data_IF_649302207184
#
_entry.id   IF_649302207184
#
_cell.length_a   1.000
_cell.length_b   1.000
_cell.length_c   1.000
_cell.angle_alpha   90.00
_cell.angle_beta   90.00
_cell.angle_gamma   90.00
#
_symmetry.space_group_name_H-M   'P 1'
#
loop_
_entity.id
_entity.type
_entity.pdbx_description
1 polymer ?
#
# COMPACT_ATOMS: atom_id res chain seq x y z
N UNK A 1 0.30 -3.77 -11.09
CA UNK A 1 -0.66 -3.33 -9.61
C UNK A 1 -1.26 -4.60 -8.70
N UNK A 2 -2.39 -5.47 -9.72
CA UNK A 2 -3.20 -6.56 -8.58
C UNK A 2 -1.98 -7.44 -7.69
N UNK A 3 -0.79 -7.47 -8.89
CA UNK A 3 0.50 -8.87 -8.07
C UNK A 3 0.45 -8.16 -6.85
N UNK A 4 1.08 -6.87 -7.02
CA UNK A 4 1.64 -6.05 -5.98
C UNK A 4 0.43 -5.88 -4.56
N UNK A 5 -0.54 -5.77 -5.21
CA UNK A 5 -1.41 -5.69 -3.26
C UNK A 5 -1.82 -7.09 -3.28
N UNK A 6 -1.08 -8.17 -3.94
CA UNK A 6 -1.64 -9.32 -3.08
C UNK A 6 -0.58 -9.51 -2.40
N UNK A 7 0.79 -9.58 -2.72
CA UNK A 7 2.13 -9.51 -2.08
C UNK A 7 2.19 -8.92 -0.91
N UNK A 8 1.66 -7.51 -0.95
CA UNK A 8 1.70 -6.72 0.08
C UNK A 8 0.57 -7.31 1.43
N UNK A 9 -0.55 -7.89 0.73
CA UNK A 9 -1.54 -8.37 1.62
C UNK A 9 -0.89 -9.59 2.56
N UNK A 10 0.35 -10.26 1.66
CA UNK A 10 0.27 -11.80 2.29
C UNK A 10 1.18 -11.18 3.53
N UNK A 11 2.49 -10.34 3.00
CA UNK A 11 3.13 -9.99 4.05
C UNK A 11 2.56 -9.04 5.31
N UNK A 12 1.64 -8.03 4.73
CA UNK A 12 0.66 -7.30 6.40
C UNK A 12 0.37 -8.69 7.02
N UNK A 13 -0.55 -9.67 6.68
CA UNK A 13 -1.04 -10.77 7.01
C UNK A 13 -0.46 -11.64 7.68
N UNK A 14 1.45 -12.09 7.63
CA UNK A 14 2.47 -12.63 8.13
C UNK A 14 2.86 -12.10 9.33
N UNK A 15 2.31 -10.51 9.16
CA UNK A 15 2.58 -10.07 10.24
C UNK A 15 1.23 -9.73 11.38
N UNK A 16 -0.04 -10.52 10.87
CA UNK A 16 -1.10 -10.10 12.19
C UNK A 16 -1.27 -8.98 11.96
N UNK A 17 -1.15 -8.10 10.67
CA UNK A 17 -1.83 -6.75 10.33
C UNK A 17 -2.87 -6.49 9.33
N UNK A 18 -3.52 -5.87 9.17
CA UNK A 18 -4.70 -5.71 8.72
C UNK A 18 -4.36 -4.93 7.33
N UNK A 19 -4.93 -5.25 6.34
CA UNK A 19 -4.54 -4.53 5.20
C UNK A 19 -5.91 -4.14 4.05
N UNK A 20 -6.49 -2.96 3.63
CA UNK A 20 -7.43 -2.93 3.22
C UNK A 20 -7.41 -1.89 1.73
N UNK A 21 -7.84 -2.23 0.98
CA UNK A 21 -8.23 -0.78 -0.23
C UNK A 21 -9.29 -0.07 0.26
N UNK A 22 -8.88 0.87 0.18
CA UNK A 22 -9.37 2.24 0.54
C UNK A 22 -9.60 3.30 -1.06
N UNK A 23 -10.98 4.31 -0.69
CA UNK A 23 -10.63 5.59 -1.20
C UNK A 23 -10.80 5.35 -2.72
N UNK A 24 -10.32 5.97 -4.03
CA UNK A 24 -9.98 6.15 -5.05
C UNK A 24 -10.14 4.62 -5.85
N UNK A 25 -9.36 3.81 -5.10
CA UNK A 25 -9.30 2.76 -6.02
C UNK A 25 -10.67 1.61 -5.79
N UNK A 26 -10.90 1.45 -4.42
CA UNK A 26 -12.33 0.80 -4.63
C UNK A 26 -13.17 1.32 -4.98
N UNK A 27 -13.05 2.82 -5.53
CA UNK A 27 -14.43 3.34 -6.38
C UNK A 27 -14.45 2.62 -7.87
N UNK A 28 -13.21 3.13 -8.45
CA UNK A 28 -12.65 2.41 -9.89
C UNK A 28 -12.48 1.20 -10.22
N UNK A 29 -11.83 0.12 -9.07
CA UNK A 29 -12.76 -1.00 -9.32
C UNK A 29 -14.14 -1.20 -9.60
N UNK A 30 -15.03 -0.56 -8.43
CA UNK A 30 -16.54 -0.96 -8.75
C UNK A 30 -17.13 -0.23 -9.87
N UNK A 31 -16.61 0.62 -10.18
CA UNK A 31 -16.97 0.96 -11.39
C UNK A 31 -16.52 0.60 -12.54
N UNK A 32 -15.56 -0.52 -12.98
CA UNK A 32 -15.07 -0.71 -13.70
C UNK A 32 -14.04 0.57 -14.94
N UNK A 33 -13.95 1.50 -13.89
CA UNK A 33 -12.84 2.16 -14.95
C UNK A 33 -11.60 1.93 -14.97
N UNK A 34 -10.74 2.17 -15.85
CA UNK A 34 -9.17 1.60 -16.18
C UNK A 34 -8.62 1.39 -15.12
N UNK A 35 -7.54 0.55 -15.23
CA UNK A 35 -6.47 0.45 -14.30
C UNK A 35 -5.85 2.08 -14.42
N UNK A 36 -5.89 2.35 -12.79
CA UNK A 36 -5.08 3.72 -12.17
C UNK A 36 -3.54 2.80 -11.72
N UNK A 37 -2.35 3.87 -11.65
CA UNK A 37 -1.25 3.45 -11.15
C UNK A 37 -0.94 3.58 -9.93
N UNK A 38 -1.67 4.00 -9.50
CA UNK A 38 -2.01 4.45 -8.03
C UNK A 38 -2.96 3.55 -7.41
N UNK A 39 -2.48 3.13 -6.39
CA UNK A 39 -3.32 2.12 -5.31
C UNK A 39 -3.22 2.78 -3.62
N UNK A 40 -4.44 3.01 -3.00
CA UNK A 40 -4.52 3.73 -1.61
C UNK A 40 -5.04 2.07 -0.70
N UNK A 41 -4.46 2.10 0.34
CA UNK A 41 -4.60 0.92 1.23
C UNK A 41 -4.32 1.78 2.96
N UNK A 42 -5.13 0.89 3.45
CA UNK A 42 -5.27 1.36 5.07
C UNK A 42 -5.02 0.00 5.85
N UNK A 43 -4.20 0.45 7.21
CA UNK A 43 -3.53 -0.91 8.03
C UNK A 43 -3.92 -0.27 9.22
N UNK A 44 -3.87 -1.25 9.99
CA UNK A 44 -3.71 -1.16 11.43
C UNK A 44 -2.41 -0.86 12.15
N UNK A 45 -1.42 -0.97 11.27
CA UNK A 45 0.33 -0.86 11.33
C UNK A 45 0.77 0.61 11.44
N UNK A 46 1.51 0.92 12.35
CA UNK A 46 2.36 2.30 12.58
C UNK A 46 3.23 2.28 11.33
N UNK A 47 3.42 3.40 10.59
CA UNK A 47 4.58 4.03 9.71
C UNK A 47 5.78 3.01 9.63
N UNK A 48 6.41 2.68 11.25
CA UNK A 48 7.64 1.69 11.39
C UNK A 48 7.66 0.85 10.98
N UNK A 49 6.54 -0.41 11.72
CA UNK A 49 5.97 -1.57 11.23
C UNK A 49 5.69 -1.74 9.53
N UNK A 50 5.21 -0.87 8.73
CA UNK A 50 4.65 -0.50 7.80
C UNK A 50 6.10 -0.86 6.69
N UNK A 51 7.50 0.11 7.02
CA UNK A 51 8.53 0.10 5.72
C UNK A 51 9.01 -1.27 6.55
N UNK A 52 9.16 -1.85 8.00
CA UNK A 52 9.68 -3.24 7.96
C UNK A 52 8.71 -4.09 6.85
N UNK A 53 7.73 -4.10 7.36
CA UNK A 53 6.81 -5.51 6.81
C UNK A 53 6.83 -4.95 4.95
N UNK A 54 7.29 -4.05 4.27
CA UNK A 54 7.15 -3.70 3.24
C UNK A 54 8.72 -4.04 2.53
N UNK A 55 10.14 -3.99 3.08
CA UNK A 55 11.07 -4.44 2.81
C UNK A 55 11.27 -5.27 1.60
N UNK A 56 11.05 -6.48 2.59
CA UNK A 56 11.04 -7.61 1.71
C UNK A 56 10.47 -7.55 0.29
N UNK A 57 9.16 -6.61 0.26
CA UNK A 57 8.83 -6.87 -0.90
C UNK A 57 9.63 -6.34 -2.19
N UNK A 58 10.62 -5.62 -1.71
CA UNK A 58 11.30 -4.81 -2.52
C UNK A 58 10.89 -3.77 -3.50
N UNK A 59 10.17 -3.12 -3.06
CA UNK A 59 10.30 -1.23 -3.52
C UNK A 59 10.99 -0.90 -4.16
N UNK A 60 11.12 -0.52 -4.95
CA UNK A 60 12.45 0.81 -5.62
C UNK A 60 12.50 2.14 -4.60
N UNK A 61 11.07 2.17 -4.15
CA UNK A 61 11.55 3.31 -3.07
C UNK A 61 10.50 3.19 -2.05
N UNK A 62 10.96 3.79 -0.62
CA UNK A 62 9.87 3.42 0.41
C UNK A 62 9.92 5.10 1.06
N UNK A 63 8.96 6.40 0.79
CA UNK A 63 9.13 7.27 1.31
C UNK A 63 7.96 7.54 2.21
N UNK A 64 8.21 8.47 4.22
CA UNK A 64 7.43 8.71 4.27
C UNK A 64 6.70 10.30 4.07
N UNK A 65 5.80 9.91 4.21
CA UNK A 65 4.57 10.97 2.81
C UNK A 65 4.38 12.07 4.42
N UNK A 66 4.61 12.97 4.95
CA UNK A 66 4.37 13.48 5.62
C UNK A 66 4.19 12.46 7.51
N UNK A 67 5.25 13.12 8.04
CA UNK A 67 5.29 12.60 9.59
C UNK A 67 4.31 12.43 10.47
N UNK A 68 3.21 13.83 10.06
CA UNK A 68 2.06 13.88 11.07
C UNK A 68 1.10 13.01 10.44
N UNK A 69 1.20 12.67 9.34
CA UNK A 69 -0.36 11.80 8.73
C UNK A 69 -0.66 10.20 8.49
N UNK A 70 1.11 9.89 8.46
CA UNK A 70 1.36 7.97 8.90
C UNK A 70 1.14 7.86 7.53
N UNK A 71 1.08 8.35 6.75
CA UNK A 71 1.61 7.64 5.14
C UNK A 71 2.86 7.42 5.12
N UNK A 72 2.67 6.01 4.05
CA UNK A 72 3.70 5.44 3.32
C UNK A 72 3.56 5.24 2.26
N UNK A 73 4.51 5.69 1.48
CA UNK A 73 4.60 5.60 0.08
C UNK A 73 5.65 4.59 -0.89
N UNK A 74 4.77 3.76 -1.20
CA UNK A 74 5.87 2.59 -2.55
C UNK A 74 6.18 3.19 -3.31
N UNK A 75 7.28 2.73 -4.36
CA UNK A 75 7.29 2.81 -5.40
C UNK A 75 7.38 1.41 -6.40
N UNK A 76 6.93 0.73 -7.11
CA UNK A 76 7.40 -0.77 -7.90
C UNK A 76 7.13 -0.09 -9.28
N UNK A 77 8.35 0.23 -10.36
CA UNK A 77 8.17 0.57 -11.64
C UNK A 77 7.68 2.08 -11.81
N UNK A 78 6.42 1.92 -12.18
CA UNK A 78 5.46 2.76 -12.24
C UNK A 78 4.55 2.81 -11.37
N UNK A 79 4.08 2.06 -10.71
CA UNK A 79 3.18 1.49 -10.12
C UNK A 79 3.27 2.25 -8.36
N UNK A 80 2.55 3.08 -8.11
CA UNK A 80 2.81 4.14 -6.75
C UNK A 80 1.59 3.16 -5.92
N UNK A 81 1.85 3.00 -4.48
CA UNK A 81 1.17 2.42 -3.38
C UNK A 81 1.36 3.29 -2.28
N UNK A 82 0.16 3.63 -1.48
CA UNK A 82 0.06 4.56 0.00
C UNK A 82 -0.55 3.74 0.33
N UNK A 83 0.17 3.59 1.71
CA UNK A 83 -0.28 2.75 2.85
C UNK A 83 -0.26 3.61 4.29
N UNK A 84 -1.71 3.99 4.57
CA UNK A 84 -2.09 4.78 5.69
C UNK A 84 -2.19 4.15 7.16
N UNK A 85 -2.21 4.64 8.03
CA UNK A 85 -2.43 4.22 9.72
C UNK A 85 -3.73 4.35 9.71
#
# INVERSE_FOLDING_TARGET
>A
MLDIILTLAEAFRAQHKQLYMVGGTVRDVLLHRGQSNDADLATDAKPDEIKQIVAPTRPSAVILVGERFGTVRLHYGNDIIEITT
#
